data_IF_198870367545
#
_entry.id   IF_198870367545
#
_cell.length_a   1.000
_cell.length_b   1.000
_cell.length_c   1.000
_cell.angle_alpha   90.00
_cell.angle_beta   90.00
_cell.angle_gamma   90.00
#
_symmetry.space_group_name_H-M   'P 1'
#
loop_
_entity.id
_entity.type
_entity.pdbx_description
1 polymer ?
#
# COMPACT_ATOMS: atom_id res chain seq x y z
N UNK A 1 -32.28 -1.55 -19.14
CA UNK A 1 -31.97 -0.02 -19.72
C UNK A 1 -31.09 1.08 -19.17
N UNK A 2 -30.27 1.29 -19.66
CA UNK A 2 -29.15 2.74 -19.53
C UNK A 2 -29.95 3.82 -19.31
N UNK A 3 -30.21 4.33 -18.33
CA UNK A 3 -30.95 5.79 -18.22
C UNK A 3 -30.11 6.68 -18.62
N UNK A 4 -30.09 8.04 -19.39
CA UNK A 4 -29.02 9.07 -19.60
C UNK A 4 -28.18 9.78 -18.08
N UNK A 5 -28.87 9.31 -16.88
CA UNK A 5 -29.18 9.62 -15.47
C UNK A 5 -27.70 8.46 -15.25
N UNK A 6 -27.94 7.27 -15.43
CA UNK A 6 -26.93 5.91 -14.57
C UNK A 6 -25.55 6.50 -15.93
N UNK A 7 -25.55 7.12 -17.41
CA UNK A 7 -24.18 7.11 -17.52
C UNK A 7 -23.54 8.26 -17.50
N UNK A 8 -24.37 9.20 -16.55
CA UNK A 8 -23.50 10.28 -16.02
C UNK A 8 -23.12 10.22 -14.78
N UNK A 9 -23.67 9.20 -14.05
CA UNK A 9 -22.97 9.25 -12.39
C UNK A 9 -21.88 8.09 -12.82
N UNK A 10 -21.76 7.12 -13.87
CA UNK A 10 -21.25 6.48 -13.87
C UNK A 10 -19.78 6.80 -14.29
N UNK A 11 -20.20 7.70 -15.12
CA UNK A 11 -18.66 8.43 -15.77
C UNK A 11 -18.26 9.28 -14.65
N UNK A 12 -19.11 10.24 -13.73
CA UNK A 12 -18.58 10.90 -12.66
C UNK A 12 -17.80 10.33 -11.61
N UNK A 13 -18.75 8.97 -11.38
CA UNK A 13 -17.51 8.07 -10.26
C UNK A 13 -16.74 7.60 -10.28
N UNK A 14 -16.66 7.75 -11.88
CA UNK A 14 -14.84 6.95 -12.51
C UNK A 14 -13.91 8.63 -12.07
N UNK A 15 -14.57 9.22 -12.81
CA UNK A 15 -13.54 10.90 -12.67
C UNK A 15 -13.46 11.07 -11.59
N UNK A 16 -13.97 10.64 -10.38
CA UNK A 16 -13.83 10.93 -9.15
C UNK A 16 -12.76 10.28 -8.62
N UNK A 17 -12.53 9.41 -8.83
CA UNK A 17 -11.78 8.44 -8.37
C UNK A 17 -10.04 8.62 -9.15
N UNK A 18 -10.38 8.91 -10.75
CA UNK A 18 -9.48 8.73 -10.90
C UNK A 18 -8.63 10.55 -10.84
N UNK A 19 -9.40 11.17 -10.38
CA UNK A 19 -9.15 12.59 -9.61
C UNK A 19 -8.08 12.46 -8.82
N UNK A 20 -8.45 11.68 -7.89
CA UNK A 20 -7.99 11.41 -6.46
C UNK A 20 -6.35 10.58 -6.78
N UNK A 21 -6.49 9.78 -7.48
CA UNK A 21 -5.41 9.04 -7.80
C UNK A 21 -4.43 9.96 -8.50
N UNK A 22 -4.58 10.71 -9.36
CA UNK A 22 -3.94 11.62 -10.30
C UNK A 22 -3.46 13.31 -9.18
N UNK A 23 -3.87 13.25 -8.07
CA UNK A 23 -3.51 13.88 -7.21
C UNK A 23 -2.41 13.56 -6.35
N UNK A 24 -2.32 12.42 -6.31
CA UNK A 24 -1.27 11.85 -5.42
C UNK A 24 0.17 12.16 -6.08
N UNK A 25 0.96 12.73 -5.24
CA UNK A 25 2.19 13.63 -5.74
C UNK A 25 3.36 12.30 -4.76
N UNK A 26 3.29 11.68 -3.68
CA UNK A 26 3.99 11.10 -2.52
C UNK A 26 3.28 9.88 -2.30
N UNK A 27 3.46 8.74 -2.50
CA UNK A 27 2.74 7.87 -2.33
C UNK A 27 2.72 6.95 -0.62
N UNK A 28 3.81 7.57 -0.08
CA UNK A 28 4.08 7.62 1.60
C UNK A 28 3.51 8.47 2.23
N UNK A 29 2.89 9.48 1.88
CA UNK A 29 1.91 10.36 2.33
C UNK A 29 0.65 10.83 1.93
N UNK A 30 0.48 10.24 0.46
CA UNK A 30 -0.95 10.45 0.13
C UNK A 30 -1.93 9.41 0.76
N UNK A 31 -1.43 8.37 1.14
CA UNK A 31 -2.25 7.09 1.34
C UNK A 31 -4.13 7.20 1.61
N UNK A 32 -4.11 8.25 2.54
CA UNK A 32 -5.63 8.34 2.51
C UNK A 32 -5.87 8.47 1.00
N UNK A 33 -5.70 9.33 0.09
CA UNK A 33 -6.22 9.62 -1.16
C UNK A 33 -6.39 8.31 -1.79
N UNK A 34 -5.33 7.31 -1.75
CA UNK A 34 -5.36 6.18 -2.56
C UNK A 34 -5.98 5.25 -1.79
N UNK A 35 -6.02 5.28 -0.38
CA UNK A 35 -6.86 4.30 -0.57
C UNK A 35 -8.37 4.29 -0.47
N UNK A 36 -9.08 5.84 -0.41
CA UNK A 36 -10.54 5.89 -0.93
C UNK A 36 -10.38 5.94 -2.41
N UNK A 37 -9.49 6.33 -3.42
CA UNK A 37 -9.49 6.07 -4.54
C UNK A 37 -9.60 4.26 -5.14
N UNK A 38 -8.87 3.59 -4.47
CA UNK A 38 -8.93 2.33 -4.40
C UNK A 38 -9.98 1.70 -3.88
N UNK A 39 -11.04 2.01 -3.11
CA UNK A 39 -12.36 2.04 -2.36
C UNK A 39 -13.29 2.49 -3.75
N UNK A 40 -12.88 3.42 -4.30
CA UNK A 40 -14.03 3.67 -5.15
C UNK A 40 -13.83 3.22 -6.14
N UNK A 41 -12.83 2.85 -6.63
CA UNK A 41 -12.38 1.81 -8.01
C UNK A 41 -12.87 0.55 -7.82
N UNK A 42 -13.07 -0.08 -6.82
CA UNK A 42 -14.04 -1.29 -6.15
C UNK A 42 -14.63 -1.44 -6.47
N UNK A 43 -15.52 -0.22 -5.82
CA UNK A 43 -17.46 -0.22 -5.75
C UNK A 43 -17.48 -0.05 -7.07
N UNK A 44 -17.21 0.91 -7.97
CA UNK A 44 -17.50 0.99 -9.49
C UNK A 44 -17.30 -0.26 -10.21
N UNK A 45 -16.28 -1.40 -10.14
CA UNK A 45 -15.95 -2.68 -10.60
C UNK A 45 -17.10 -3.81 -10.02
N UNK A 46 -17.66 -3.26 -8.88
CA UNK A 46 -18.58 -4.51 -8.55
C UNK A 46 -20.06 -4.17 -8.65
N UNK A 47 -20.10 -2.75 -9.21
CA UNK A 47 -21.60 -2.26 -9.02
C UNK A 47 -21.76 -1.87 -10.80
N UNK A 48 -21.55 -1.59 -11.27
CA UNK A 48 -21.39 -1.05 -13.02
C UNK A 48 -20.45 -2.35 -14.30
N UNK A 49 -21.24 -3.50 -13.81
CA UNK A 49 -20.78 -4.69 -14.41
C UNK A 49 -20.63 -4.32 -15.92
N UNK A 50 -21.21 -3.77 -16.54
CA UNK A 50 -21.50 -3.08 -18.01
C UNK A 50 -21.01 -1.58 -18.17
N UNK A 51 -20.13 -1.12 -17.12
CA UNK A 51 -20.05 0.61 -17.16
C UNK A 51 -18.77 0.59 -18.29
N UNK A 52 -19.07 1.54 -18.97
CA UNK A 52 -17.79 2.06 -20.41
C UNK A 52 -16.90 2.53 -20.02
N UNK A 53 -16.73 2.42 -18.44
CA UNK A 53 -14.92 2.49 -18.36
C UNK A 53 -14.36 1.73 -17.45
N UNK A 54 -15.04 0.16 -17.55
CA UNK A 54 -14.68 -0.56 -16.63
C UNK A 54 -13.18 -1.07 -16.82
N UNK A 55 -12.75 -1.24 -18.29
CA UNK A 55 -11.09 -2.05 -18.35
C UNK A 55 -10.16 -0.53 -17.67
N UNK A 56 -10.64 0.78 -17.99
CA UNK A 56 -9.74 1.76 -17.34
C UNK A 56 -9.84 1.86 -16.05
N UNK A 57 -11.19 1.59 -15.20
CA UNK A 57 -10.74 1.19 -14.04
C UNK A 57 -10.01 -0.09 -13.03
N UNK A 58 -10.55 -0.87 -13.98
CA UNK A 58 -9.08 -1.90 -13.39
C UNK A 58 -7.59 -1.81 -13.87
N UNK A 59 -6.91 -0.65 -14.91
CA UNK A 59 -5.86 -0.51 -14.71
C UNK A 59 -5.88 1.08 -13.80
N UNK A 60 -6.67 1.62 -13.54
CA UNK A 60 -6.37 2.85 -12.69
C UNK A 60 -6.21 2.07 -10.72
N UNK A 61 -7.26 0.69 -11.07
CA UNK A 61 -7.11 0.45 -9.85
C UNK A 61 -6.09 -0.62 -9.55
N UNK A 62 -5.19 -1.40 -10.40
CA UNK A 62 -3.43 -1.77 -10.40
C UNK A 62 -2.46 -0.63 -9.83
N UNK A 63 -2.90 0.68 -10.82
CA UNK A 63 -2.27 1.88 -10.32
C UNK A 63 -2.31 2.52 -9.32
N UNK A 64 -3.42 2.36 -8.34
CA UNK A 64 -3.93 2.55 -6.89
C UNK A 64 -3.07 1.40 -6.21
N UNK A 65 -3.38 0.02 -6.33
CA UNK A 65 -2.45 -0.55 -5.49
C UNK A 65 -0.45 -0.69 -5.53
N UNK A 66 -0.47 -0.20 -6.75
CA UNK A 66 1.07 -0.34 -7.12
C UNK A 66 1.83 1.18 -5.93
N UNK A 67 0.69 2.13 -6.35
CA UNK A 67 1.73 3.75 -5.12
C UNK A 67 0.77 2.88 -3.75
N UNK A 68 0.29 2.32 -3.57
CA UNK A 68 0.06 1.58 -2.22
C UNK A 68 0.99 0.47 -1.31
N UNK A 69 1.17 -0.35 -2.66
CA UNK A 69 2.66 -1.27 -2.18
C UNK A 69 3.59 0.26 -2.09
N UNK A 70 4.50 0.82 -3.34
CA UNK A 70 5.24 1.55 -2.52
C UNK A 70 5.31 2.67 -1.48
N UNK A 71 3.88 3.17 -1.13
CA UNK A 71 3.56 3.64 0.06
C UNK A 71 4.30 3.06 1.42
N UNK A 72 4.01 1.56 1.25
CA UNK A 72 4.06 0.70 2.77
C UNK A 72 5.62 0.62 2.25
N UNK A 73 6.14 0.29 0.67
CA UNK A 73 7.71 -0.25 1.01
C UNK A 73 8.79 1.04 1.34
N UNK A 74 8.29 2.44 1.31
CA UNK A 74 8.97 3.74 1.30
C UNK A 74 8.91 3.59 2.67
N UNK A 75 7.67 3.43 3.91
CA UNK A 75 7.81 3.87 5.17
C UNK A 75 8.34 2.66 6.05
N UNK A 76 8.62 1.46 4.96
CA UNK A 76 9.58 0.47 5.64
C UNK A 76 11.07 0.97 5.43
N UNK A 77 11.39 1.50 4.46
CA UNK A 77 12.71 1.86 4.39
C UNK A 77 13.16 2.63 5.33
N UNK A 78 11.84 3.64 5.43
CA UNK A 78 12.56 5.00 6.48
C UNK A 78 12.85 4.28 7.78
N UNK A 79 11.90 3.12 8.31
CA UNK A 79 12.15 2.45 9.01
C UNK A 79 13.71 1.78 9.57
N UNK A 80 14.07 1.03 8.53
CA UNK A 80 15.29 0.25 8.18
C UNK A 80 16.15 1.30 8.40
N UNK A 81 16.38 2.56 7.76
CA UNK A 81 17.70 3.80 7.51
C UNK A 81 17.31 4.18 9.22
N UNK A 82 16.39 4.45 9.91
CA UNK A 82 16.73 4.87 11.38
C UNK A 82 16.96 3.74 12.42
N UNK A 83 17.23 2.31 12.00
CA UNK A 83 17.57 1.26 12.48
C UNK A 83 16.14 0.18 13.45
N UNK A 84 15.03 0.75 13.01
CA UNK A 84 14.14 0.51 13.50
C UNK A 84 13.61 -0.78 12.63
N UNK A 85 13.91 -1.69 12.97
CA UNK A 85 13.55 -3.29 12.36
C UNK A 85 12.41 -3.89 12.44
N UNK A 86 11.87 -3.59 13.73
CA UNK A 86 10.54 -4.48 13.51
C UNK A 86 9.50 -3.52 13.03
N UNK A 87 9.43 -1.59 12.97
CA UNK A 87 8.55 -0.91 12.19
C UNK A 87 8.84 -1.19 10.56
N UNK A 88 10.51 -1.76 9.74
CA UNK A 88 10.18 -1.81 8.77
C UNK A 88 9.77 -3.23 8.41
N UNK A 89 10.18 -4.15 9.30
CA UNK A 89 8.95 -5.48 8.51
C UNK A 89 8.13 -5.55 8.72
N UNK A 90 7.36 -4.77 9.70
CA UNK A 90 6.01 -4.60 9.46
C UNK A 90 5.46 -3.95 8.15
N UNK A 91 5.75 -2.91 7.89
CA UNK A 91 5.32 -2.24 6.52
C UNK A 91 5.81 -2.89 5.24
N UNK A 92 7.18 -3.78 5.17
CA UNK A 92 6.96 -4.35 4.50
C UNK A 92 5.74 -5.72 3.88
N UNK A 93 6.10 -6.38 5.61
CA UNK A 93 4.78 -7.25 5.37
C UNK A 93 3.46 -6.82 4.87
N UNK A 94 3.55 -5.71 5.31
CA UNK A 94 1.73 -5.20 4.54
C UNK A 94 1.85 -4.79 3.12
N UNK A 95 2.95 -4.03 2.95
CA UNK A 95 3.18 -4.96 0.94
C UNK A 95 3.00 -5.83 0.47
N UNK A 96 3.76 -6.70 1.01
CA UNK A 96 3.63 -8.11 0.56
C UNK A 96 2.13 -8.96 0.96
N UNK A 97 1.08 -8.61 1.92
CA UNK A 97 -0.08 -9.15 2.19
C UNK A 97 -0.98 -8.65 1.57
N UNK A 98 -1.15 -7.03 1.31
CA UNK A 98 -2.37 -6.70 1.08
C UNK A 98 -2.34 -6.25 -0.46
N UNK A 99 -0.80 -6.14 -1.23
CA UNK A 99 -0.52 -5.98 -2.76
C UNK A 99 0.12 -6.78 -3.52
N UNK A 100 0.38 -8.12 -3.31
CA UNK A 100 0.82 -9.25 -3.42
C UNK A 100 1.30 -8.92 -5.45
N UNK A 101 0.42 -8.42 -6.37
CA UNK A 101 0.98 -8.30 -7.66
C UNK A 101 1.60 -7.12 -7.77
N UNK A 102 1.82 -6.28 -7.01
CA UNK A 102 2.49 -5.05 -7.45
C UNK A 102 4.72 -5.31 -7.11
N UNK A 103 4.60 -4.54 -8.19
CA UNK A 103 6.12 -4.13 -8.20
C UNK A 103 7.06 -4.19 -6.89
N UNK A 104 6.50 -3.39 -6.20
CA UNK A 104 7.53 -3.29 -5.22
C UNK A 104 7.01 -4.41 -3.76
N UNK A 105 6.45 -5.35 -4.21
CA UNK A 105 6.29 -6.25 -3.45
C UNK A 105 7.23 -7.17 -3.44
N UNK A 106 7.97 -7.24 -4.69
CA UNK A 106 9.45 -7.83 -5.06
C UNK A 106 10.18 -7.03 -4.41
N UNK A 107 10.52 -6.01 -4.31
CA UNK A 107 11.57 -5.27 -3.50
C UNK A 107 11.42 -5.11 -1.81
N UNK A 108 9.97 -5.52 -1.29
CA UNK A 108 9.62 -6.03 0.09
C UNK A 108 10.48 -7.32 0.44
N UNK A 109 9.97 -7.98 -0.49
CA UNK A 109 10.07 -9.46 -0.27
C UNK A 109 12.03 -9.63 0.21
N UNK A 110 12.53 -9.21 -0.99
CA UNK A 110 13.56 -9.18 -0.36
C UNK A 110 14.54 -8.54 0.59
N UNK A 111 13.87 -7.48 0.98
CA UNK A 111 14.31 -6.64 2.44
C UNK A 111 13.87 -7.59 3.28
N UNK A 112 12.66 -7.81 3.44
CA UNK A 112 12.23 -8.99 4.64
C UNK A 112 13.37 -10.17 4.75
N UNK A 113 14.10 -10.61 3.27
CA UNK A 113 14.56 -11.64 3.58
C UNK A 113 16.03 -11.28 3.99
N UNK A 114 16.47 -10.22 3.67
CA UNK A 114 18.03 -9.48 4.41
C UNK A 114 18.02 -9.37 5.90
N UNK A 115 16.52 -8.86 6.03
CA UNK A 115 16.66 -8.49 7.49
C UNK A 115 16.78 -10.01 8.54
N UNK A 116 16.11 -10.57 7.96
CA UNK A 116 16.08 -12.30 8.50
C UNK A 116 17.40 -12.56 8.63
N UNK A 117 18.45 -12.27 7.57
CA UNK A 117 19.36 -12.95 7.75
C UNK A 117 20.34 -12.39 8.40
N UNK A 118 20.07 -11.02 8.55
CA UNK A 118 20.79 -9.83 9.19
C UNK A 118 20.92 -10.25 11.30
N UNK A 119 19.22 -10.62 11.59
CA UNK A 119 18.87 -11.25 12.62
C UNK A 119 19.36 -12.33 12.89
N UNK A 120 19.82 -13.36 12.14
CA UNK A 120 20.62 -14.82 12.43
C UNK A 120 21.56 -14.31 12.74
N UNK A 121 22.71 -13.16 12.38
CA UNK A 121 23.70 -13.01 12.28
C UNK A 121 24.01 -12.27 13.51
N UNK A 122 23.57 -11.44 14.06
CA UNK A 122 23.56 -10.78 15.01
C UNK A 122 22.99 -11.89 16.25
N UNK A 123 23.84 -12.07 17.33
CA UNK A 123 23.28 -12.63 18.64
C UNK A 123 22.16 -11.50 19.03
N UNK A 124 21.27 -12.23 19.91
CA UNK A 124 20.21 -11.30 20.34
C UNK A 124 20.56 -10.52 21.41
N UNK A 125 20.33 -9.48 21.79
CA UNK A 125 20.13 -8.15 22.17
C UNK A 125 20.33 -8.98 23.85
N UNK A 126 21.43 -9.07 25.01
CA UNK A 126 21.37 -9.23 25.75
C UNK A 126 20.27 -8.71 26.27
N UNK A 127 19.21 -9.64 27.25
CA UNK A 127 18.39 -8.73 27.63
C UNK A 127 18.78 -7.73 28.78
N UNK A 128 18.44 -6.34 28.67
CA UNK A 128 18.67 -5.66 29.82
C UNK A 128 18.80 -6.01 31.09
N UNK A 129 20.02 -5.83 31.64
CA UNK A 129 20.31 -6.98 33.21
C UNK A 129 19.58 -5.66 33.63
N UNK A 130 18.17 -5.98 34.54
CA UNK A 130 17.31 -5.63 35.54
C UNK A 130 18.21 -4.51 35.98
N UNK A 131 18.46 -2.98 36.38
CA UNK A 131 19.13 -1.94 36.68
C UNK A 131 18.93 -2.77 38.56
N UNK A 132 19.77 -2.92 38.57
CA UNK A 132 20.56 -3.29 39.95
C UNK A 132 19.12 -2.38 41.23
N UNK A 133 18.62 -3.24 41.36
CA UNK A 133 17.61 -2.63 42.90
C UNK A 133 18.61 -1.98 43.30
N UNK A 134 18.66 -1.10 44.11
CA UNK A 134 19.47 -0.12 45.06
C UNK A 134 18.95 -0.92 46.21
N UNK A 135 19.58 -0.92 47.16
CA UNK A 135 19.36 -1.93 48.35
C UNK A 135 18.63 -1.02 49.17
#
# INVERSE_FOLDING_TARGET
>A
MVTKFSVWRDQAEYRIAIARLRGVRRADLDQNDLFKARQELQVYLATRAEGARREEARIALRECEEKLAESEYLIGEFYRIIGQHFGALLHYELAITNYPAAKYTVEAERRVDELARASKSETPPKPAESAPTAP
#
